data_IF_513664266562
#
_entry.id   IF_513664266562
#
_cell.length_a   1.000
_cell.length_b   1.000
_cell.length_c   1.000
_cell.angle_alpha   90.00
_cell.angle_beta   90.00
_cell.angle_gamma   90.00
#
_symmetry.space_group_name_H-M   'P 1'
#
loop_
_entity.id
_entity.type
_entity.pdbx_description
1 polymer ?
#
# COMPACT_ATOMS: atom_id res chain seq x y z
N UNK A 1 5.04 1.15 -16.02
CA UNK A 1 4.45 0.40 -14.59
C UNK A 1 4.98 0.64 -13.55
N UNK A 2 4.26 0.89 -12.16
CA UNK A 2 4.39 1.29 -10.93
C UNK A 2 5.45 0.60 -10.20
N UNK A 3 6.68 0.54 -10.03
CA UNK A 3 7.55 -0.31 -9.36
C UNK A 3 6.98 -0.96 -7.72
N UNK A 4 6.58 -0.51 -7.50
CA UNK A 4 5.84 -0.81 -5.90
C UNK A 4 5.06 -2.08 -5.80
N UNK A 5 4.18 -1.84 -6.88
CA UNK A 5 3.38 -3.28 -7.61
C UNK A 5 4.23 -4.66 -7.87
N UNK A 6 4.82 -4.06 -9.01
CA UNK A 6 5.62 -5.11 -9.35
C UNK A 6 6.50 -5.90 -7.95
N UNK A 7 7.37 -4.92 -7.16
CA UNK A 7 7.93 -5.87 -5.97
C UNK A 7 7.10 -6.44 -4.90
N UNK A 8 6.33 -6.02 -4.88
CA UNK A 8 4.40 -6.58 -3.97
C UNK A 8 4.65 -7.82 -4.41
N UNK A 9 4.35 -7.90 -5.60
CA UNK A 9 3.85 -9.18 -6.23
C UNK A 9 5.22 -10.05 -5.75
N UNK A 10 6.58 -10.03 -5.91
CA UNK A 10 7.26 -10.48 -6.16
C UNK A 10 7.53 -11.01 -4.27
N UNK A 11 7.06 -10.33 -3.68
CA UNK A 11 7.34 -10.06 -1.95
C UNK A 11 5.98 -11.47 -1.64
N UNK A 12 4.99 -11.30 -2.53
CA UNK A 12 3.45 -12.38 -2.50
C UNK A 12 4.03 -13.90 -2.78
N UNK A 13 5.13 -14.15 -3.40
CA UNK A 13 5.14 -15.56 -4.24
C UNK A 13 6.51 -15.50 -3.34
N UNK A 14 7.50 -14.95 -2.28
CA UNK A 14 8.87 -15.50 -1.74
C UNK A 14 8.01 -15.83 -0.14
N UNK A 15 8.35 -17.28 -0.26
CA UNK A 15 7.69 -18.29 0.92
C UNK A 15 8.38 -17.37 2.25
N UNK A 16 9.51 -16.64 2.23
CA UNK A 16 10.82 -16.19 3.23
C UNK A 16 10.09 -14.94 3.64
N UNK A 17 9.39 -14.33 2.90
CA UNK A 17 9.12 -12.83 2.95
C UNK A 17 7.76 -12.88 3.85
N UNK A 18 8.49 -11.94 4.82
CA UNK A 18 6.85 -11.36 6.05
C UNK A 18 6.43 -10.00 5.95
N UNK A 19 6.05 -9.40 6.58
CA UNK A 19 5.15 -8.10 6.72
C UNK A 19 6.05 -6.95 7.27
N UNK A 20 7.37 -7.53 7.45
CA UNK A 20 7.81 -6.48 7.83
C UNK A 20 8.74 -6.30 6.12
N UNK A 21 8.70 -6.96 5.42
CA UNK A 21 9.58 -6.81 4.17
C UNK A 21 8.47 -5.90 3.18
N UNK A 22 7.42 -6.26 3.14
CA UNK A 22 6.22 -5.70 2.93
C UNK A 22 6.28 -3.99 3.30
N UNK A 23 6.36 -3.97 4.70
CA UNK A 23 6.16 -2.59 5.54
C UNK A 23 7.54 -2.13 4.89
N UNK A 24 8.89 -2.10 4.33
CA UNK A 24 9.69 -1.94 4.35
C UNK A 24 9.51 -1.38 2.81
N UNK A 25 8.98 -2.30 2.01
CA UNK A 25 8.57 -1.73 0.92
C UNK A 25 7.57 -0.54 0.56
N UNK A 26 6.77 -0.35 1.36
CA UNK A 26 5.80 0.36 1.67
C UNK A 26 6.07 2.14 1.97
N UNK A 27 7.28 2.24 2.93
CA UNK A 27 7.97 2.91 3.57
C UNK A 27 8.75 3.49 2.55
N UNK A 28 9.02 3.09 1.29
CA UNK A 28 9.57 3.93 -0.14
C UNK A 28 8.56 4.98 -0.60
N UNK A 29 7.17 4.95 0.09
CA UNK A 29 6.54 5.79 -0.41
C UNK A 29 5.61 5.88 0.33
N UNK A 30 5.27 7.75 0.66
CA UNK A 30 5.12 8.43 1.81
C UNK A 30 3.44 8.14 1.83
N UNK A 31 2.89 8.35 0.72
CA UNK A 31 1.87 8.53 0.31
C UNK A 31 0.73 7.32 0.15
N UNK A 32 1.49 6.28 -0.24
CA UNK A 32 1.14 5.31 -0.01
C UNK A 32 0.87 5.07 1.60
N UNK A 33 1.86 4.81 2.30
CA UNK A 33 1.99 4.61 3.66
C UNK A 33 1.14 5.23 5.06
N UNK A 34 1.22 6.42 4.22
CA UNK A 34 0.27 7.81 4.71
C UNK A 34 -1.36 7.15 4.47
N UNK A 35 -1.79 6.50 3.63
CA UNK A 35 -2.95 6.23 3.27
C UNK A 35 -3.50 4.81 4.06
N UNK A 36 -2.02 4.06 3.88
CA UNK A 36 -2.32 2.80 5.19
C UNK A 36 -2.40 2.74 6.28
N UNK A 37 -2.00 3.64 6.86
CA UNK A 37 -1.92 4.20 7.86
C UNK A 37 -3.23 5.01 8.58
N UNK A 38 -4.17 5.64 7.80
CA UNK A 38 -5.41 5.97 7.81
C UNK A 38 -6.22 5.30 8.07
N UNK A 39 -6.22 3.97 6.76
CA UNK A 39 -7.30 3.66 6.70
C UNK A 39 -7.04 1.95 8.24
N UNK A 40 -5.90 1.52 8.86
CA UNK A 40 -5.69 1.15 9.76
C UNK A 40 -5.84 1.51 11.04
N UNK A 41 -6.20 2.60 11.45
CA UNK A 41 -6.13 3.92 12.27
C UNK A 41 -8.36 4.44 12.05
N UNK A 42 -8.63 4.01 11.02
CA UNK A 42 -10.27 4.39 11.12
C UNK A 42 -10.71 3.40 12.02
N UNK A 43 -12.16 3.78 12.66
CA UNK A 43 -12.81 3.48 13.29
C UNK A 43 -13.30 1.85 12.81
N UNK A 44 -13.13 1.22 11.48
CA UNK A 44 -13.81 -0.04 11.52
C UNK A 44 -12.06 -0.79 11.59
N UNK A 45 -11.34 -0.69 12.24
CA UNK A 45 -10.05 -0.94 12.27
C UNK A 45 -9.50 -1.01 13.62
N UNK A 46 -9.89 0.38 13.88
CA UNK A 46 -9.04 0.58 15.16
C UNK A 46 -10.20 0.50 16.55
N UNK A 47 -9.56 -0.64 17.38
CA UNK A 47 -10.32 -0.91 18.70
C UNK A 47 -8.92 -0.34 19.78
N UNK A 48 -9.70 1.10 19.75
CA UNK A 48 -8.79 2.11 21.09
C UNK A 48 -7.86 2.98 20.57
N UNK A 49 -7.52 3.76 21.19
CA UNK A 49 -6.23 5.00 21.05
C UNK A 49 -4.71 4.40 21.46
N UNK A 50 -4.43 3.60 20.11
CA UNK A 50 -2.69 3.45 20.11
C UNK A 50 -2.24 4.19 18.75
N UNK A 51 -1.01 4.62 18.91
CA UNK A 51 -0.21 5.10 17.84
C UNK A 51 0.35 3.45 17.06
N UNK A 52 -0.08 3.24 16.07
CA UNK A 52 0.26 1.29 15.69
C UNK A 52 1.66 1.77 14.51
N UNK A 53 2.53 0.84 14.67
CA UNK A 53 3.87 1.13 14.06
C UNK A 53 3.17 0.68 12.40
N UNK A 54 4.37 0.78 11.32
CA UNK A 54 3.78 0.90 10.12
C UNK A 54 3.28 -1.09 10.03
N UNK A 55 4.19 -1.73 10.44
CA UNK A 55 4.48 -2.78 9.95
C UNK A 55 3.08 -3.66 11.18
N UNK A 56 2.59 -3.14 12.02
CA UNK A 56 1.42 -3.36 12.80
C UNK A 56 0.31 -3.16 12.15
N UNK A 57 0.25 -1.67 11.67
CA UNK A 57 -0.42 -1.34 10.79
C UNK A 57 -1.00 -2.26 9.53
N UNK A 58 0.02 -2.67 8.80
CA UNK A 58 0.04 -3.42 7.73
C UNK A 58 -0.69 -4.75 8.13
N UNK A 59 -0.06 -5.60 9.29
CA UNK A 59 -0.58 -6.97 9.93
C UNK A 59 -2.04 -6.53 10.18
N UNK A 60 -2.56 -5.51 10.79
CA UNK A 60 -3.95 -5.35 10.93
C UNK A 60 -4.48 -5.37 9.78
N UNK A 61 -4.20 -4.64 9.03
CA UNK A 61 -4.92 -5.10 7.26
C UNK A 61 -4.88 -6.27 6.19
N UNK A 62 -3.92 -6.61 6.61
CA UNK A 62 -3.73 -8.48 5.96
C UNK A 62 -3.41 -7.69 4.68
N UNK A 63 -2.82 -8.59 4.01
CA UNK A 63 -2.35 -8.63 2.88
C UNK A 63 -3.13 -8.73 1.53
N UNK A 64 -4.44 -9.19 1.43
CA UNK A 64 -5.39 -9.17 0.51
C UNK A 64 -5.73 -7.44 0.18
N UNK A 65 -6.12 -6.81 1.17
CA UNK A 65 -6.53 -5.51 1.02
C UNK A 65 -4.82 -4.65 1.15
N UNK A 66 -3.74 -5.28 1.61
CA UNK A 66 -2.66 -4.15 0.77
C UNK A 66 -2.42 -4.23 -0.77
N UNK A 67 -2.43 -5.73 -1.28
CA UNK A 67 -2.93 -5.82 -2.95
C UNK A 67 -3.64 -4.97 -3.43
N UNK A 68 -4.62 -5.05 -2.56
CA UNK A 68 -5.96 -4.25 -3.79
C UNK A 68 -5.25 -2.70 -3.47
N UNK A 69 -5.39 -2.15 -2.35
CA UNK A 69 -4.76 -0.76 -2.20
C UNK A 69 -3.47 -0.38 -3.26
N UNK A 70 -2.88 -1.25 -3.58
CA UNK A 70 -1.12 -0.73 -3.72
C UNK A 70 -1.60 -1.25 -5.60
N UNK A 71 -2.52 -2.33 -6.47
CA UNK A 71 -3.00 -2.03 -7.63
C UNK A 71 -3.71 -0.93 -7.80
N UNK A 72 -5.00 -0.70 -6.80
CA UNK A 72 -5.50 0.87 -7.22
C UNK A 72 -5.03 2.12 -7.62
N UNK A 73 -3.82 2.08 -6.53
CA UNK A 73 -2.85 3.22 -6.57
C UNK A 73 -2.19 2.66 -7.96
N UNK A 74 -1.49 1.94 -8.59
CA UNK A 74 -0.73 1.92 -9.13
C UNK A 74 -1.34 1.93 -10.68
N UNK A 75 -2.95 1.78 -10.86
CA UNK A 75 -3.88 2.11 -11.85
C UNK A 75 -3.74 3.62 -11.28
N UNK A 76 -4.70 4.48 -10.70
CA UNK A 76 -4.51 6.22 -10.76
C UNK A 76 -2.73 6.48 -10.91
N UNK A 77 -1.87 5.74 -10.32
CA UNK A 77 -0.46 6.37 -11.29
C UNK A 77 -0.09 6.26 -12.55
N UNK A 78 -0.79 4.97 -13.21
CA UNK A 78 -0.77 4.76 -14.35
C UNK A 78 -1.62 5.61 -15.42
N UNK A 79 -2.95 5.79 -14.96
CA UNK A 79 -3.68 6.97 -15.50
C UNK A 79 -3.22 8.27 -15.23
N UNK A 80 -2.65 8.58 -14.45
CA UNK A 80 -2.31 10.09 -13.95
C UNK A 80 -1.30 10.44 -14.83
N UNK A 81 -0.22 9.68 -15.72
CA UNK A 81 0.69 9.65 -16.28
C UNK A 81 0.60 9.93 -17.58
N UNK A 82 -0.42 9.62 -18.20
CA UNK A 82 -1.36 10.10 -19.60
C UNK A 82 -1.32 11.60 -19.63
N UNK A 83 -0.75 12.27 -20.60
CA UNK A 83 -1.04 13.35 -20.73
C UNK A 83 -2.24 13.81 -21.31
N UNK A 84 -3.05 14.55 -20.75
CA UNK A 84 -4.54 15.08 -21.36
C UNK A 84 -4.16 15.91 -22.54
N UNK A 85 -4.25 14.83 -23.70
CA UNK A 85 -4.53 15.26 -25.11
C UNK A 85 -5.66 16.56 -24.87
N UNK A 86 -5.78 17.56 -24.82
CA UNK A 86 -6.46 19.05 -24.73
C UNK A 86 -7.01 18.94 -26.14
N UNK A 87 -7.29 18.48 -26.75
CA UNK A 87 -8.11 18.29 -28.62
C UNK A 87 -8.85 19.64 -28.89
N UNK A 88 -7.83 20.65 -28.66
CA UNK A 88 -9.07 22.23 -29.47
C UNK A 88 -9.40 21.84 -30.74
#
# INVERSE_FOLDING_TARGET
MPQILLKLMDLCQDEDAGMAEIAKLVANDAGMASRMMNIANSAAYQRGVRKVALVQALSTLGLDLIKTMVICESVFQTFNGFPHTSST
#
